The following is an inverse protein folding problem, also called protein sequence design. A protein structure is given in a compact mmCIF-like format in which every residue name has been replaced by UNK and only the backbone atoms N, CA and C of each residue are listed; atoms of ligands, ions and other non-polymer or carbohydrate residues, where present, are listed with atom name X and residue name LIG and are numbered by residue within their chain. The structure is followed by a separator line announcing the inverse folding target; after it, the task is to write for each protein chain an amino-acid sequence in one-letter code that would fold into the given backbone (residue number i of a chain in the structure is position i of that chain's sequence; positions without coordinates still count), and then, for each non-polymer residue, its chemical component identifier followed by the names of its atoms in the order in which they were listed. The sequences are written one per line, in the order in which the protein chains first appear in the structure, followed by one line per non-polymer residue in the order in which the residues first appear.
data_IF_550681658156
#
_entry.id   IF_550681658156
#
_cell.length_a   1.000
_cell.length_b   1.000
_cell.length_c   1.000
_cell.angle_alpha   90.00
_cell.angle_beta   90.00
_cell.angle_gamma   90.00
#
_symmetry.space_group_name_H-M   'P 1'
#
loop_
_entity.id
_entity.type
_entity.pdbx_description
1 polymer ?
#
# COMPACT_ATOMS: atom_id res chain seq x y z
N UNK A 1 -19.60 0.79 -7.63
CA UNK A 1 -19.21 1.43 -9.08
C UNK A 1 -17.95 0.07 -9.44
N UNK A 2 -17.48 0.35 -11.07
CA UNK A 2 -16.81 -1.06 -11.10
C UNK A 2 -15.85 0.31 -11.33
N UNK A 3 -14.64 -0.29 -10.90
CA UNK A 3 -12.99 0.51 -10.73
C UNK A 3 -12.65 -0.42 -12.17
N UNK A 4 -11.45 0.59 -12.81
CA UNK A 4 -10.71 0.21 -13.96
C UNK A 4 -9.71 0.18 -13.29
N UNK A 5 -8.90 -0.23 -12.97
CA UNK A 5 -7.24 -0.71 -13.13
C UNK A 5 -6.89 0.38 -13.88
N UNK A 6 -5.33 0.87 -13.67
CA UNK A 6 -4.60 1.74 -14.59
C UNK A 6 -3.55 0.61 -15.48
N UNK A 7 -3.74 -0.24 -15.03
CA UNK A 7 -2.50 -1.40 -16.11
C UNK A 7 -3.16 -2.52 -15.16
N UNK A 8 -2.71 -3.85 -15.74
CA UNK A 8 -2.86 -5.58 -15.38
C UNK A 8 -2.16 -5.46 -14.23
N UNK A 9 -2.72 -6.61 -13.32
CA UNK A 9 -1.98 -7.17 -11.95
C UNK A 9 -1.04 -7.22 -12.54
N UNK A 10 0.14 -7.70 -13.11
CA UNK A 10 0.92 -8.77 -13.96
C UNK A 10 2.23 -7.79 -14.04
N UNK A 11 1.79 -6.30 -14.30
CA UNK A 11 2.37 -5.27 -13.80
C UNK A 11 3.79 -4.82 -12.84
N UNK A 12 3.16 -5.37 -11.75
CA UNK A 12 3.75 -4.64 -10.32
C UNK A 12 4.37 -6.38 -10.24
N UNK A 13 4.54 -7.50 -10.96
CA UNK A 13 5.69 -9.00 -10.29
C UNK A 13 6.00 -9.12 -11.68
N UNK A 14 5.69 -8.40 -12.57
CA UNK A 14 7.30 -8.57 -14.26
C UNK A 14 7.54 -7.40 -14.21
N UNK A 15 9.12 -7.46 -14.01
CA UNK A 15 9.75 -6.45 -14.51
C UNK A 15 9.49 -5.03 -13.44
N UNK A 16 8.76 -5.54 -12.50
CA UNK A 16 8.49 -3.98 -11.92
C UNK A 16 9.65 -3.23 -10.97
N UNK A 17 10.16 -4.49 -10.44
CA UNK A 17 10.84 -4.10 -9.40
C UNK A 17 12.78 -3.82 -9.93
N UNK A 18 12.90 -3.06 -10.52
CA UNK A 18 14.11 -2.03 -10.78
C UNK A 18 14.79 -1.79 -9.44
N UNK A 19 16.46 -1.70 -10.09
CA UNK A 19 17.05 -1.35 -8.75
C UNK A 19 16.37 0.02 -8.34
N UNK A 20 16.08 1.23 -8.80
CA UNK A 20 15.86 2.13 -8.67
C UNK A 20 14.49 2.06 -7.57
N UNK A 21 13.58 1.37 -8.38
CA UNK A 21 12.26 0.73 -7.55
C UNK A 21 12.26 0.03 -6.04
N UNK A 22 13.47 -0.71 -5.92
CA UNK A 22 14.41 -1.11 -4.69
C UNK A 22 14.24 -0.19 -3.95
N UNK A 23 15.29 0.87 -4.58
CA UNK A 23 16.14 2.08 -3.30
C UNK A 23 14.40 2.60 -2.73
N UNK A 24 13.50 2.86 -4.20
CA UNK A 24 12.26 3.48 -3.33
C UNK A 24 11.77 3.05 -2.15
N UNK A 25 11.10 1.76 -2.19
CA UNK A 25 10.61 0.88 -1.25
C UNK A 25 11.73 1.04 -0.19
N UNK A 26 12.92 1.58 -0.15
CA UNK A 26 13.94 1.19 1.08
C UNK A 26 13.23 2.64 1.67
N UNK A 27 13.41 3.41 0.84
CA UNK A 27 13.39 4.78 1.45
C UNK A 27 11.91 5.28 1.90
N UNK A 28 11.17 4.41 1.40
CA UNK A 28 9.23 4.85 2.13
C UNK A 28 9.09 3.67 3.21
N UNK A 29 10.04 2.75 3.37
CA UNK A 29 9.94 1.96 4.91
C UNK A 29 10.60 2.53 5.75
N UNK A 30 12.08 3.08 5.19
CA UNK A 30 12.90 4.13 6.48
C UNK A 30 12.31 5.21 7.06
N UNK A 31 11.07 5.86 5.93
CA UNK A 31 10.09 6.89 6.31
C UNK A 31 9.22 7.03 7.35
N UNK A 32 8.62 5.58 7.02
CA UNK A 32 7.89 5.04 7.77
C UNK A 32 7.85 4.73 9.45
N UNK A 33 9.31 4.03 9.15
CA UNK A 33 9.67 3.71 10.52
C UNK A 33 10.17 4.52 11.95
N UNK A 34 11.01 5.63 10.83
CA UNK A 34 11.29 7.00 11.33
C UNK A 34 10.28 7.07 12.17
N UNK A 35 8.71 7.72 11.82
CA UNK A 35 7.90 8.25 12.90
C UNK A 35 7.53 7.25 13.97
N UNK A 36 8.05 6.14 13.95
CA UNK A 36 7.62 4.78 15.23
C UNK A 36 6.32 4.73 14.86
N UNK A 37 5.38 4.71 14.31
CA UNK A 37 3.89 4.13 14.06
C UNK A 37 3.34 3.05 14.40
N UNK A 38 2.45 2.96 14.99
CA UNK A 38 1.60 1.96 15.42
C UNK A 38 0.40 1.33 14.27
N UNK A 39 0.21 2.23 13.86
CA UNK A 39 -1.14 2.00 12.49
C UNK A 39 -1.03 3.03 11.56
N UNK A 40 -0.37 2.14 9.84
CA UNK A 40 -0.34 2.57 8.51
C UNK A 40 -1.46 2.55 7.82
N UNK A 41 -1.44 3.39 7.30
CA UNK A 41 -2.85 2.87 5.77
C UNK A 41 -1.59 3.03 4.85
N UNK A 42 -1.45 2.10 3.61
CA UNK A 42 -0.97 1.78 2.68
C UNK A 42 -2.38 2.12 1.07
N UNK A 43 -2.06 3.43 0.53
CA UNK A 43 -2.32 3.38 -0.80
C UNK A 43 -1.49 2.71 -2.09
N UNK A 44 -2.29 1.99 -2.72
CA UNK A 44 -2.12 1.20 -3.65
C UNK A 44 -0.75 0.40 -3.42
N UNK A 45 -1.94 -0.82 -2.96
CA UNK A 45 -0.78 -2.01 -2.61
C UNK A 45 0.55 -2.39 -3.76
N UNK A 46 0.31 -2.08 -4.74
CA UNK A 46 1.08 -2.87 -5.57
C UNK A 46 1.41 -4.25 -5.56
N UNK A 47 3.05 -4.53 -5.41
CA UNK A 47 3.57 -6.03 -5.08
C UNK A 47 3.52 -6.24 -3.87
N UNK A 48 2.50 -5.61 -2.85
CA UNK A 48 2.32 -5.67 -1.57
C UNK A 48 4.32 -5.47 -0.73
N UNK A 49 5.51 -5.22 -1.27
CA UNK A 49 6.68 -5.51 -0.82
C UNK A 49 7.02 -4.25 0.25
N UNK A 50 6.11 -3.07 0.47
CA UNK A 50 6.72 -2.31 1.76
C UNK A 50 5.35 -2.53 3.04
N UNK A 51 4.00 -2.94 2.42
CA UNK A 51 3.56 -3.29 3.51
C UNK A 51 3.81 -4.51 4.11
N UNK A 52 4.03 -5.71 3.46
CA UNK A 52 4.71 -6.98 4.11
C UNK A 52 6.03 -6.74 5.02
N UNK A 53 6.81 -5.76 4.36
CA UNK A 53 8.31 -5.78 5.43
C UNK A 53 7.32 -4.40 6.41
N UNK A 54 6.74 -3.67 6.62
CA UNK A 54 6.52 -3.47 7.82
C UNK A 54 5.38 -4.02 9.00
N UNK A 55 4.33 -5.01 8.46
CA UNK A 55 3.89 -6.44 8.95
C UNK A 55 5.03 -6.94 9.49
N UNK A 56 5.60 -7.17 9.27
CA UNK A 56 6.76 -7.78 9.64
C UNK A 56 7.78 -7.19 10.89
N UNK A 57 7.85 -5.76 11.06
CA UNK A 57 8.31 -5.08 11.75
C UNK A 57 7.27 -5.43 12.96
N UNK A 58 5.99 -5.66 12.77
CA UNK A 58 4.84 -6.23 14.11
C UNK A 58 4.15 -4.80 13.97
N UNK A 59 4.50 -3.83 12.89
CA UNK A 59 3.44 -2.41 12.45
C UNK A 59 2.07 -2.97 11.92
N UNK A 60 0.70 -2.28 12.50
CA UNK A 60 -0.26 -2.54 11.83
C UNK A 60 -0.80 -1.77 10.62
N UNK A 61 -0.69 -2.48 9.03
CA UNK A 61 -1.03 -1.99 8.30
C UNK A 61 -2.51 -2.32 7.82
N UNK A 62 -2.92 -1.35 7.12
CA UNK A 62 -4.16 -1.65 6.28
C UNK A 62 -3.75 -0.97 4.65
N UNK A 63 -4.09 -2.17 3.58
CA UNK A 63 -4.09 -1.56 2.39
C UNK A 63 -5.14 -1.24 1.88
N UNK A 64 -5.19 -0.15 0.92
CA UNK A 64 -6.45 -0.21 0.21
C UNK A 64 -5.97 0.27 -1.47
N UNK A 65 -6.51 -0.48 -2.21
CA UNK A 65 -6.68 -0.14 -3.76
C UNK A 65 -8.07 -0.07 -4.52
N UNK A 66 -7.56 0.55 -5.63
CA UNK A 66 -8.83 0.40 -6.43
C UNK A 66 -9.12 -1.20 -7.31
N UNK A 67 -8.35 -1.74 -7.36
CA UNK A 67 -7.86 -3.10 -8.21
C UNK A 67 -8.34 -4.24 -7.18
N UNK A 68 -9.40 -4.92 -7.14
CA UNK A 68 -9.59 -5.93 -6.22
C UNK A 68 -8.73 -7.11 -6.94
N UNK A 69 -7.58 -7.24 -7.51
CA UNK A 69 -7.07 -8.38 -8.10
C UNK A 69 -5.50 -8.48 -7.20
N UNK A 70 -5.09 -7.15 -6.65
CA UNK A 70 -4.11 -6.48 -5.80
C UNK A 70 -4.33 -7.43 -4.44
N UNK A 71 -5.67 -7.39 -4.15
CA UNK A 71 -5.83 -8.10 -2.54
C UNK A 71 -5.70 -7.46 -1.52
N UNK A 72 -6.01 -5.87 -1.92
CA UNK A 72 -5.73 -4.96 -0.86
C UNK A 72 -6.95 -5.55 0.67
N UNK A 73 -6.83 -4.88 1.95
CA UNK A 73 -7.94 -5.11 2.98
C UNK A 73 -9.31 -4.62 2.38
N UNK A 74 -8.91 -2.60 2.13
CA UNK A 74 -10.47 -2.70 1.18
C UNK A 74 -10.26 -1.98 -0.24
N UNK A 75 -10.89 -2.71 -1.18
CA UNK A 75 -11.32 -2.10 -2.45
C UNK A 75 -11.79 -1.02 -2.58
N UNK A 76 -11.02 0.52 -2.64
CA UNK A 76 -11.99 1.64 -2.74
C UNK A 76 -10.83 2.72 -3.55
N UNK A 77 -11.62 3.89 -3.95
CA UNK A 77 -10.47 5.23 -4.94
C UNK A 77 -10.38 6.05 -3.02
N UNK A 78 -9.08 6.23 -3.04
CA UNK A 78 -8.52 7.42 -2.66
C UNK A 78 -9.32 8.71 -2.28
N UNK A 79 -10.40 8.92 -3.47
CA UNK A 79 -11.42 10.10 -2.91
C UNK A 79 -12.38 10.11 -1.98
N UNK A 80 -12.38 8.53 -1.54
CA UNK A 80 -13.72 7.79 -0.85
C UNK A 80 -12.78 7.23 0.21
N UNK A 81 -12.21 7.27 0.68
CA UNK A 81 -11.32 6.99 2.08
C UNK A 81 -12.32 7.29 3.44
N UNK A 82 -12.67 8.58 3.52
CA UNK A 82 -13.64 9.06 4.85
C UNK A 82 -14.59 7.67 4.60
N UNK A 83 -15.34 7.66 4.26
CA UNK A 83 -16.34 6.73 3.64
C UNK A 83 -16.20 5.02 4.20
N UNK A 84 -15.39 4.62 3.83
CA UNK A 84 -14.79 3.34 3.62
C UNK A 84 -14.44 3.19 4.97
N UNK A 85 -13.15 3.78 5.25
CA UNK A 85 -12.11 3.79 6.84
C UNK A 85 -12.64 4.60 8.00
N UNK A 86 -13.21 4.06 9.00
CA UNK A 86 -13.63 4.51 9.62
C UNK A 86 -12.07 5.08 11.13
N UNK A 87 -11.22 4.51 10.96
CA UNK A 87 -9.40 4.66 11.55
C UNK A 87 -9.08 5.77 11.54
N UNK A 88 -8.30 5.94 12.16
CA UNK A 88 -7.26 6.94 12.40
C UNK A 88 -6.05 6.86 12.39
N UNK A 89 -4.73 6.58 10.96
CA UNK A 89 -3.81 6.33 11.14
C UNK A 89 -3.05 7.81 10.99
N UNK A 90 -1.61 6.79 11.51
CA UNK A 90 -0.38 7.87 12.21
C UNK A 90 0.09 8.51 10.66
N UNK A 91 1.06 7.80 9.70
CA UNK A 91 1.18 7.63 8.99
C UNK A 91 0.38 7.01 7.22
N UNK A 92 0.36 7.93 6.02
CA UNK A 92 -0.81 7.48 5.11
C UNK A 92 0.78 7.44 3.64
#
# INVERSE_FOLDING_TARGET
MKFVPQVPKEHYFKNYDTKERWISYWYQINEVLKLNPENVLEVGVGNKVVSDYLRKQGIKVTTVDIDPELEPDFVCSVTNLSEVLKSKYDVV
#
